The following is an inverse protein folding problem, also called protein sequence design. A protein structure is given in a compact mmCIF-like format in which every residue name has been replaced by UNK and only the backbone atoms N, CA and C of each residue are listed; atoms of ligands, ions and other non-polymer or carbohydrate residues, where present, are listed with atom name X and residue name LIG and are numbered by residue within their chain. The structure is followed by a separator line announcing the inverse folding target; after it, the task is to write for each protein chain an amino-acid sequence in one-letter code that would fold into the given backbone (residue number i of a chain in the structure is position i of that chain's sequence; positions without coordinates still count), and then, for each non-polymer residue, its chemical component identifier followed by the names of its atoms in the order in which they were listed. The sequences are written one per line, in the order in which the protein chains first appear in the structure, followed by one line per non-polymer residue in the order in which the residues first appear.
data_IF_270602902742
#
_entry.id   IF_270602902742
#
_cell.length_a   1.000
_cell.length_b   1.000
_cell.length_c   1.000
_cell.angle_alpha   90.00
_cell.angle_beta   90.00
_cell.angle_gamma   90.00
#
_symmetry.space_group_name_H-M   'P 1'
#
loop_
_entity.id
_entity.type
_entity.pdbx_description
1 polymer ?
#
# COMPACT_ATOMS: atom_id res chain seq x y z
N UNK A 1 -18.39 -3.88 4.06
CA UNK A 1 -18.21 -5.44 4.92
C UNK A 1 -17.20 -6.24 4.21
N UNK A 2 -16.72 -6.85 5.09
CA UNK A 2 -15.20 -7.99 4.14
C UNK A 2 -16.31 -9.25 3.83
N UNK A 3 -16.19 -9.26 2.35
CA UNK A 3 -17.17 -10.39 1.71
C UNK A 3 -16.06 -11.57 1.69
N UNK A 4 -15.03 -11.76 1.33
CA UNK A 4 -14.41 -12.74 1.33
C UNK A 4 -12.94 -12.45 1.94
N UNK A 5 -12.21 -14.16 1.95
CA UNK A 5 -10.64 -13.53 2.26
C UNK A 5 -10.47 -15.06 1.26
N UNK A 6 -9.14 -13.90 0.36
CA UNK A 6 -8.69 -15.78 -0.32
C UNK A 6 -6.92 -15.33 0.12
N UNK A 7 -6.29 -16.28 0.05
CA UNK A 7 -4.78 -17.15 0.50
C UNK A 7 -4.17 -16.85 -0.82
N UNK A 8 -3.41 -16.11 -1.50
CA UNK A 8 -2.79 -16.23 -2.39
C UNK A 8 -2.11 -17.53 -2.81
N UNK A 9 -0.99 -17.96 -1.73
CA UNK A 9 0.04 -19.11 -2.28
C UNK A 9 -1.25 -20.40 -2.06
N UNK A 10 -2.25 -20.49 -1.03
CA UNK A 10 -3.32 -21.63 -1.27
C UNK A 10 -3.84 -21.76 -2.72
N UNK A 11 -4.29 -21.02 -3.36
CA UNK A 11 -5.13 -20.45 -4.47
C UNK A 11 -4.46 -19.10 -5.08
N UNK A 12 -3.97 -19.28 -5.77
CA UNK A 12 -3.51 -17.85 -7.02
C UNK A 12 -4.61 -17.73 -8.12
N UNK A 13 -5.36 -18.69 -8.14
CA UNK A 13 -5.94 -18.84 -9.42
C UNK A 13 -7.06 -17.80 -8.75
N UNK A 14 -7.31 -18.35 -8.02
CA UNK A 14 -9.12 -17.43 -6.99
C UNK A 14 -9.01 -16.07 -7.27
N UNK A 15 -7.23 -16.09 -6.85
CA UNK A 15 -7.06 -14.22 -6.70
C UNK A 15 -6.91 -13.79 -7.71
N UNK A 16 -6.57 -14.89 -8.88
CA UNK A 16 -6.82 -13.74 -10.05
C UNK A 16 -7.82 -13.61 -10.73
N UNK A 17 -8.65 -14.53 -10.65
CA UNK A 17 -10.25 -14.81 -11.22
C UNK A 17 -11.16 -13.29 -10.61
N UNK A 18 -11.05 -13.25 -9.28
CA UNK A 18 -11.46 -11.93 -8.37
C UNK A 18 -11.34 -10.57 -9.03
N UNK A 19 -10.02 -10.16 -8.95
CA UNK A 19 -9.34 -9.34 -9.48
C UNK A 19 -9.68 -9.29 -10.98
N UNK A 20 -9.78 -10.17 -12.08
CA UNK A 20 -9.99 -10.37 -13.52
C UNK A 20 -11.60 -9.74 -13.24
N UNK A 21 -12.70 -9.93 -11.78
CA UNK A 21 -14.07 -9.60 -12.05
C UNK A 21 -14.46 -8.13 -12.85
N UNK A 22 -15.11 -8.07 -13.99
CA UNK A 22 -15.86 -7.14 -13.92
C UNK A 22 -16.12 -5.91 -13.18
N UNK A 23 -16.86 -7.00 -12.17
CA UNK A 23 -17.08 -5.31 -10.91
C UNK A 23 -16.08 -4.98 -10.22
N UNK A 24 -14.95 -5.20 -9.83
CA UNK A 24 -14.01 -4.93 -9.70
C UNK A 24 -13.14 -3.66 -10.07
N UNK A 25 -13.10 -2.57 -9.31
CA UNK A 25 -12.92 -1.21 -10.16
C UNK A 25 -11.55 -0.38 -9.39
N UNK A 26 -10.97 -1.15 -8.55
CA UNK A 26 -9.87 -1.04 -7.55
C UNK A 26 -9.18 -1.86 -7.10
N UNK A 27 -7.78 -2.10 -7.25
CA UNK A 27 -7.10 -3.01 -6.35
C UNK A 27 -6.19 -2.66 -6.03
N UNK A 28 -6.05 -2.33 -4.10
CA UNK A 28 -5.24 -1.33 -3.64
C UNK A 28 -4.39 -2.77 -2.70
N UNK A 29 -2.96 -2.24 -2.06
CA UNK A 29 -2.11 -2.76 -1.90
C UNK A 29 -1.64 -2.05 -0.90
N UNK A 30 -1.56 -2.90 0.28
CA UNK A 30 -0.50 -2.78 1.23
C UNK A 30 0.49 -3.89 1.46
N UNK A 31 1.21 -4.19 0.70
CA UNK A 31 2.23 -5.17 0.60
C UNK A 31 3.50 -4.79 1.29
N UNK A 32 3.81 -3.53 1.53
CA UNK A 32 5.18 -3.33 1.96
C UNK A 32 6.11 -2.99 1.08
N UNK A 33 7.33 -1.93 1.43
CA UNK A 33 8.25 -1.81 0.61
C UNK A 33 8.98 -3.11 -0.12
N UNK A 34 8.99 -4.18 0.39
CA UNK A 34 9.51 -5.41 0.28
C UNK A 34 9.00 -6.62 -1.05
N UNK A 35 7.09 -5.70 -1.16
CA UNK A 35 6.45 -6.49 -1.81
C UNK A 35 5.92 -6.48 -3.25
N UNK A 36 6.54 -4.67 -3.37
CA UNK A 36 7.07 -4.52 -4.45
C UNK A 36 8.11 -5.11 -5.41
N UNK A 37 9.04 -5.75 -4.92
CA UNK A 37 10.27 -6.37 -5.79
C UNK A 37 10.77 -5.59 -6.76
N UNK A 38 11.25 -4.26 -6.07
CA UNK A 38 11.95 -3.22 -6.77
C UNK A 38 12.99 -2.72 -5.95
N UNK A 39 14.49 -2.20 -6.67
CA UNK A 39 15.48 -1.84 -6.57
C UNK A 39 14.96 -0.35 -6.06
N UNK A 40 15.04 -0.52 -4.69
CA UNK A 40 14.77 1.09 -3.98
C UNK A 40 15.62 2.03 -4.53
N UNK A 41 17.35 2.12 -4.77
CA UNK A 41 17.65 2.95 -5.13
C UNK A 41 17.46 4.05 -6.75
N UNK A 42 16.74 2.92 -7.66
CA UNK A 42 16.63 3.05 -8.80
C UNK A 42 14.74 3.37 -9.30
N UNK A 43 13.59 2.61 -8.30
CA UNK A 43 13.12 2.32 -8.48
C UNK A 43 12.58 1.08 -9.78
N UNK A 44 13.31 0.52 -10.45
CA UNK A 44 12.98 -0.25 -11.40
C UNK A 44 12.67 -1.95 -10.71
N UNK A 45 12.17 -2.87 -11.02
CA UNK A 45 12.14 -3.86 -10.87
C UNK A 45 13.13 -4.57 -10.97
N UNK A 46 13.22 -5.52 -9.93
CA UNK A 46 14.20 -6.25 -9.43
C UNK A 46 13.82 -7.87 -10.19
N UNK A 47 14.20 -8.15 -11.66
CA UNK A 47 14.22 -9.21 -12.56
C UNK A 47 14.44 -10.37 -11.82
N UNK A 48 15.87 -10.29 -11.23
CA UNK A 48 16.48 -11.49 -10.44
C UNK A 48 15.89 -11.76 -9.23
N UNK A 49 14.80 -11.05 -8.71
CA UNK A 49 13.93 -11.57 -7.39
C UNK A 49 13.56 -12.95 -7.78
N UNK A 50 13.44 -13.69 -6.75
CA UNK A 50 13.42 -15.14 -7.10
C UNK A 50 11.88 -15.19 -7.50
N UNK A 51 10.34 -14.66 -6.76
CA UNK A 51 9.57 -14.82 -6.94
C UNK A 51 8.75 -14.05 -8.52
N UNK A 52 9.68 -12.58 -9.17
CA UNK A 52 9.45 -12.31 -10.22
C UNK A 52 10.23 -12.77 -11.27
N UNK A 53 11.47 -13.86 -11.05
CA UNK A 53 11.80 -15.11 -12.13
C UNK A 53 10.87 -16.04 -12.33
N UNK A 54 10.51 -16.18 -11.34
CA UNK A 54 9.44 -17.31 -11.05
C UNK A 54 7.95 -17.01 -12.15
N UNK A 55 7.29 -15.90 -11.79
CA UNK A 55 6.05 -15.12 -12.53
C UNK A 55 6.68 -14.79 -13.94
N UNK A 56 7.96 -14.68 -14.21
CA UNK A 56 7.60 -14.51 -16.20
C UNK A 56 7.90 -15.75 -16.57
N UNK A 57 8.03 -16.68 -15.83
CA UNK A 57 8.08 -17.84 -16.74
C UNK A 57 6.85 -19.01 -16.27
N UNK A 58 6.16 -18.41 -14.94
CA UNK A 58 4.77 -19.30 -14.88
C UNK A 58 3.69 -18.71 -15.01
N UNK A 59 2.36 -18.92 -15.46
CA UNK A 59 1.37 -17.99 -15.02
C UNK A 59 0.79 -17.89 -14.00
N UNK A 60 0.88 -19.07 -13.13
CA UNK A 60 0.34 -18.33 -12.07
C UNK A 60 1.21 -17.54 -10.85
N UNK A 61 0.97 -16.46 -10.73
CA UNK A 61 1.93 -15.70 -9.72
C UNK A 61 2.59 -15.53 -8.34
N UNK A 62 3.38 -15.35 -7.76
CA UNK A 62 3.60 -15.06 -6.53
C UNK A 62 3.55 -13.92 -5.93
N UNK A 63 4.13 -12.89 -6.94
CA UNK A 63 4.56 -11.75 -6.44
C UNK A 63 3.08 -11.17 -6.90
N UNK A 64 3.34 -9.55 -5.87
CA UNK A 64 2.45 -8.77 -5.99
C UNK A 64 2.53 -7.61 -7.44
N UNK A 65 3.46 -7.58 -8.57
CA UNK A 65 3.77 -7.13 -9.51
C UNK A 65 2.91 -8.87 -10.42
N UNK A 66 3.34 -9.68 -10.36
CA UNK A 66 2.59 -10.76 -11.22
C UNK A 66 1.44 -10.89 -11.13
N UNK A 67 0.27 -10.78 -10.23
CA UNK A 67 -0.87 -10.72 -9.71
C UNK A 67 -1.38 -9.85 -10.34
N UNK A 68 -1.28 -8.33 -9.85
CA UNK A 68 -1.51 -6.81 -10.84
C UNK A 68 -1.59 -7.40 -12.74
N UNK A 69 -0.10 -8.11 -13.08
CA UNK A 69 -0.05 -7.94 -14.61
C UNK A 69 -0.95 -9.30 -14.96
N UNK A 70 -1.15 -10.06 -14.37
CA UNK A 70 -1.85 -11.04 -14.98
C UNK A 70 -3.14 -11.11 -14.73
N UNK A 71 -3.82 -10.08 -14.07
CA UNK A 71 -5.27 -9.56 -14.06
C UNK A 71 -5.58 -8.62 -14.98
N UNK A 72 -4.45 -7.88 -14.98
CA UNK A 72 -4.61 -6.75 -16.27
C UNK A 72 -4.74 -7.85 -17.55
N UNK A 73 -4.08 -8.35 -17.68
CA UNK A 73 -3.62 -9.23 -19.17
C UNK A 73 -5.07 -9.86 -19.33
N UNK A 74 -5.79 -10.18 -18.08
CA UNK A 74 -6.99 -11.26 -18.28
C UNK A 74 -8.24 -10.55 -18.88
N UNK A 75 -7.71 -9.21 -17.85
CA UNK A 75 -9.13 -7.99 -18.19
C UNK A 75 -9.25 -7.40 -19.64
N UNK A 76 -7.78 -7.18 -20.12
CA UNK A 76 -7.64 -7.01 -21.51
C UNK A 76 -8.40 -7.79 -22.74
N UNK A 77 -7.86 -9.02 -22.52
CA UNK A 77 -8.64 -10.53 -23.12
C UNK A 77 -9.90 -10.60 -23.35
N UNK A 78 -10.24 -10.07 -22.43
CA UNK A 78 -12.11 -10.16 -21.56
C UNK A 78 -12.83 -8.55 -22.48
N UNK A 79 -11.89 -7.95 -23.06
CA UNK A 79 -12.33 -6.63 -23.75
C UNK A 79 -12.52 -5.57 -22.38
N UNK A 80 -12.16 -5.95 -21.19
CA UNK A 80 -12.84 -5.02 -19.87
C UNK A 80 -11.68 -4.01 -19.68
N UNK A 81 -12.00 -2.98 -19.00
CA UNK A 81 -11.20 -1.71 -19.39
C UNK A 81 -10.37 -2.25 -17.68
N UNK A 82 -8.99 -1.92 -17.43
CA UNK A 82 -8.37 -2.46 -15.84
C UNK A 82 -9.26 -1.51 -14.62
N UNK A 83 -8.55 -2.07 -13.81
CA UNK A 83 -8.73 -1.52 -12.90
C UNK A 83 -7.92 -0.27 -12.19
N UNK A 84 -8.02 0.24 -11.56
CA UNK A 84 -7.57 1.50 -10.82
C UNK A 84 -5.94 0.98 -10.10
N UNK A 85 -4.84 0.89 -9.87
CA UNK A 85 -4.00 0.65 -9.11
C UNK A 85 -4.11 1.65 -7.86
N UNK A 86 -4.02 1.40 -6.54
CA UNK A 86 -4.23 2.00 -5.63
C UNK A 86 -2.89 1.59 -4.00
N UNK A 87 -1.72 1.84 -4.11
CA UNK A 87 -0.20 1.86 -3.65
C UNK A 87 -0.99 2.68 -2.00
N UNK A 88 -1.57 2.27 -0.72
CA UNK A 88 -1.64 2.54 0.14
C UNK A 88 -0.44 2.66 1.34
N UNK A 89 0.48 1.93 0.62
CA UNK A 89 2.44 1.82 1.25
C UNK A 89 2.88 3.13 1.51
N UNK A 90 3.61 3.35 2.71
CA UNK A 90 4.16 4.39 3.15
C UNK A 90 5.34 4.33 2.41
N UNK A 91 5.21 4.70 0.46
CA UNK A 91 6.60 4.98 0.02
C UNK A 91 6.26 6.17 -0.72
N UNK A 92 7.40 6.70 -0.92
CA UNK A 92 7.65 8.31 -1.61
C UNK A 92 7.01 7.94 -3.21
N UNK A 93 6.35 8.81 -3.54
CA UNK A 93 5.81 8.61 -5.13
C UNK A 93 5.15 7.14 -5.31
N UNK A 94 4.27 6.69 -4.65
CA UNK A 94 4.10 5.13 -4.32
C UNK A 94 3.39 4.93 -5.59
N UNK A 95 2.08 5.74 -6.36
CA UNK A 95 1.28 5.89 -7.54
C UNK A 95 2.71 5.20 -8.67
N UNK A 96 3.71 6.29 -8.83
CA UNK A 96 4.51 6.07 -10.04
C UNK A 96 5.57 5.43 -9.73
N UNK A 97 5.90 5.20 -8.94
CA UNK A 97 6.55 3.29 -8.12
C UNK A 97 5.88 2.22 -9.00
N UNK A 98 4.62 1.64 -8.37
CA UNK A 98 3.50 0.80 -8.86
C UNK A 98 3.51 0.77 -10.69
N UNK A 99 3.24 1.48 -10.97
CA UNK A 99 3.41 2.27 -12.35
C UNK A 99 4.79 1.70 -12.99
N UNK A 100 5.65 2.35 -12.64
CA UNK A 100 6.89 1.44 -13.25
C UNK A 100 6.97 0.38 -13.02
N UNK A 101 7.08 -0.80 -11.68
CA UNK A 101 7.11 -1.58 -11.81
C UNK A 101 6.21 -3.01 -12.70
N UNK A 102 4.90 -2.46 -13.15
CA UNK A 102 3.65 -3.13 -13.45
C UNK A 102 4.05 -2.72 -14.90
N UNK A 103 4.70 -1.78 -15.24
CA UNK A 103 4.73 -1.76 -16.54
C UNK A 103 5.60 -2.19 -17.28
N UNK A 104 7.18 -2.02 -16.41
CA UNK A 104 8.79 -2.96 -16.34
C UNK A 104 8.21 -4.41 -16.80
N UNK A 105 7.63 -4.86 -15.95
CA UNK A 105 6.85 -6.23 -15.25
C UNK A 105 6.11 -6.70 -17.10
N UNK A 106 5.21 -6.22 -17.23
CA UNK A 106 4.08 -6.03 -18.25
C UNK A 106 4.73 -6.37 -19.95
N UNK A 107 6.01 -5.45 -20.06
CA UNK A 107 7.02 -5.10 -20.90
C UNK A 107 8.03 -6.36 -21.26
N UNK A 108 8.70 -7.09 -19.93
CA UNK A 108 9.38 -8.23 -20.23
C UNK A 108 8.33 -9.61 -20.51
N UNK A 109 6.79 -9.53 -20.40
CA UNK A 109 5.97 -10.63 -21.06
C UNK A 109 5.64 -10.17 -22.48
N UNK A 110 4.54 -8.76 -22.58
CA UNK A 110 4.01 -8.79 -23.47
C UNK A 110 3.90 -7.02 -23.63
N UNK A 111 5.41 -6.57 -24.68
CA UNK A 111 5.43 -5.00 -24.56
C UNK A 111 3.85 -4.45 -25.19
N UNK A 112 2.85 -5.51 -25.76
CA UNK A 112 2.02 -4.46 -26.53
C UNK A 112 0.73 -4.49 -25.15
N UNK A 113 0.73 -5.45 -24.25
CA UNK A 113 0.21 -5.31 -23.22
C UNK A 113 0.53 -4.09 -21.62
N UNK A 114 2.18 -3.80 -22.22
CA UNK A 114 2.82 -2.58 -21.23
C UNK A 114 2.35 -1.63 -21.79
N UNK A 115 2.28 -1.14 -23.13
CA UNK A 115 1.72 -0.15 -23.59
C UNK A 115 0.29 0.25 -23.39
N UNK A 116 -0.62 -0.99 -23.61
CA UNK A 116 -2.67 -0.66 -23.11
C UNK A 116 -2.22 -0.55 -21.49
N UNK A 117 -1.48 -1.37 -20.73
CA UNK A 117 -1.92 -0.56 -19.79
C UNK A 117 -1.28 0.91 -18.71
N UNK A 118 0.02 1.17 -19.73
CA UNK A 118 0.74 2.48 -20.14
C UNK A 118 -0.71 3.53 -20.65
N UNK A 119 -1.28 3.54 -21.41
CA UNK A 119 -2.38 3.94 -21.93
C UNK A 119 -3.90 4.42 -21.19
N UNK A 120 -4.09 3.73 -20.34
CA UNK A 120 -5.54 3.14 -20.12
C UNK A 120 -5.28 2.96 -18.28
N UNK A 121 -4.41 2.51 -17.72
CA UNK A 121 -4.26 2.05 -16.45
C UNK A 121 -4.05 3.74 -16.05
N UNK A 122 -4.58 3.51 -14.54
CA UNK A 122 -4.48 4.65 -13.78
C UNK A 122 -3.94 4.02 -12.25
N UNK A 123 -2.83 5.12 -12.05
CA UNK A 123 -2.08 4.41 -10.51
C UNK A 123 -1.87 5.67 -9.83
N UNK A 124 -3.08 6.08 -9.21
CA UNK A 124 -2.79 7.16 -8.18
C UNK A 124 -1.98 7.22 -7.12
N UNK A 125 -1.43 8.23 -6.82
CA UNK A 125 -0.41 8.43 -5.78
C UNK A 125 -1.22 8.19 -4.44
N UNK A 126 -0.90 7.79 -3.33
CA UNK A 126 -1.38 8.06 -2.23
C UNK A 126 -0.60 8.13 -0.33
N UNK A 127 -1.45 9.41 0.56
CA UNK A 127 -0.61 9.58 1.19
C UNK A 127 -1.32 9.22 2.41
N UNK A 128 -0.55 8.33 2.97
CA UNK A 128 -1.28 7.18 4.57
C UNK A 128 -0.66 7.70 5.78
N UNK A 129 -1.56 7.91 6.81
CA UNK A 129 -0.73 8.10 7.85
C UNK A 129 -2.00 7.69 9.35
N UNK A 130 -1.49 6.57 10.15
CA UNK A 130 -2.16 6.08 11.07
C UNK A 130 -1.04 5.29 11.72
N UNK A 131 -1.00 5.03 13.05
CA UNK A 131 0.04 4.45 13.83
C UNK A 131 -0.13 3.17 14.29
N UNK A 132 -0.50 2.34 13.75
CA UNK A 132 -0.76 0.44 14.05
C UNK A 132 0.16 -0.21 14.61
N UNK A 133 0.58 -0.52 15.46
CA UNK A 133 1.35 -1.25 16.16
C UNK A 133 0.69 -2.69 16.06
N UNK A 134 2.03 -3.81 16.07
CA UNK A 134 1.74 -5.30 15.98
C UNK A 134 0.70 -5.73 17.27
N UNK A 135 -0.20 -6.17 16.63
CA UNK A 135 -0.95 -6.94 17.87
C UNK A 135 -0.32 -8.15 18.84
N UNK A 136 -0.46 -7.77 19.61
CA UNK A 136 0.15 -9.07 20.96
C UNK A 136 -0.84 -10.00 21.55
N UNK A 137 -0.78 -10.90 22.20
CA UNK A 137 -1.34 -11.51 22.91
C UNK A 137 -2.36 -10.88 24.05
N UNK A 138 -1.52 -9.92 24.74
CA UNK A 138 -2.02 -9.02 25.74
C UNK A 138 -3.26 -8.15 25.00
N UNK A 139 -3.14 -7.59 24.75
CA UNK A 139 -3.93 -6.82 22.83
C UNK A 139 -5.02 -7.65 23.24
N UNK A 140 -5.21 -8.85 22.21
CA UNK A 140 -6.22 -10.08 22.15
C UNK A 140 -6.98 -10.44 23.33
N UNK A 141 -6.20 -10.41 24.78
CA UNK A 141 -6.97 -10.64 25.96
C UNK A 141 -7.73 -9.16 26.42
N UNK A 142 -7.05 -8.18 26.23
CA UNK A 142 -7.33 -7.13 26.68
C UNK A 142 -8.77 -6.37 25.94
N UNK A 143 -9.23 -6.65 24.50
CA UNK A 143 -10.18 -6.49 23.51
C UNK A 143 -11.11 -7.38 23.81
N UNK A 144 -10.85 -9.13 24.01
CA UNK A 144 -11.68 -9.88 24.76
C UNK A 144 -12.92 -9.44 26.16
N UNK A 145 -11.85 -9.11 26.78
CA UNK A 145 -12.37 -8.59 28.59
C UNK A 145 -13.15 -7.31 28.34
N UNK A 146 -12.81 -6.06 27.15
CA UNK A 146 -13.78 -5.05 26.93
C UNK A 146 -15.21 -5.67 26.05
N UNK A 147 -15.19 -6.17 25.28
CA UNK A 147 -16.04 -6.58 24.20
C UNK A 147 -17.04 -7.53 24.56
N UNK A 148 -16.36 -8.78 25.54
CA UNK A 148 -16.85 -9.99 25.46
C UNK A 148 -17.32 -11.03 24.42
N UNK A 149 -15.90 -10.76 23.54
CA UNK A 149 -15.91 -11.74 22.20
C UNK A 149 -14.78 -11.82 21.91
N UNK A 150 -14.47 -12.85 21.56
CA UNK A 150 -13.23 -13.44 21.28
C UNK A 150 -12.92 -13.17 19.92
N UNK A 151 -11.79 -11.78 19.71
CA UNK A 151 -11.22 -11.35 18.36
C UNK A 151 -9.88 -11.90 18.18
N UNK A 152 -9.48 -12.64 17.17
CA UNK A 152 -7.98 -13.33 17.22
C UNK A 152 -7.31 -12.40 16.43
N UNK A 153 -7.48 -11.60 15.82
CA UNK A 153 -7.02 -10.53 14.58
C UNK A 153 -7.39 -9.24 15.07
N UNK A 154 -7.53 -8.37 16.47
CA UNK A 154 -7.77 -7.04 16.41
C UNK A 154 -7.05 -6.34 16.02
N UNK A 155 -7.02 -4.62 15.90
CA UNK A 155 -6.14 -3.64 15.27
C UNK A 155 -6.67 -3.00 16.05
N UNK A 156 -5.13 -2.50 16.72
CA UNK A 156 -4.79 -1.06 17.46
C UNK A 156 -4.28 -0.39 16.97
N UNK A 157 -4.86 0.97 17.18
CA UNK A 157 -4.38 1.77 16.32
C UNK A 157 -4.21 3.18 17.25
N UNK A 158 -3.88 4.39 16.75
CA UNK A 158 -4.38 5.65 17.32
C UNK A 158 -5.23 6.18 16.57
N UNK A 159 -6.21 7.02 16.97
CA UNK A 159 -7.44 7.93 17.24
C UNK A 159 -7.46 8.56 15.99
N UNK A 160 -5.95 9.39 15.63
CA UNK A 160 -5.41 9.96 14.54
C UNK A 160 -5.51 9.10 13.08
N UNK A 161 -5.96 10.02 11.77
CA UNK A 161 -6.09 9.29 10.53
C UNK A 161 -6.00 10.29 9.57
N UNK A 162 -4.97 10.29 8.70
CA UNK A 162 -5.36 10.56 7.34
C UNK A 162 -5.08 10.25 6.16
N UNK A 163 -5.74 10.20 5.24
CA UNK A 163 -5.39 9.59 4.37
C UNK A 163 -5.86 10.31 2.70
N UNK A 164 -5.06 10.83 2.03
CA UNK A 164 -4.89 11.34 0.79
C UNK A 164 -4.85 10.62 -0.04
N UNK A 165 -5.44 10.75 -1.31
CA UNK A 165 -5.81 10.21 -2.88
C UNK A 165 -5.66 11.32 -3.81
N UNK A 166 -4.67 10.83 -4.73
CA UNK A 166 -4.51 11.84 -6.06
C UNK A 166 -6.35 11.47 -6.34
N UNK A 167 -6.50 11.71 -7.29
CA UNK A 167 -8.30 12.34 -7.92
C UNK A 167 -7.67 11.54 -9.39
N UNK A 168 -7.47 10.14 -9.69
CA UNK A 168 -6.93 9.83 -10.63
C UNK A 168 -7.32 8.52 -10.76
N UNK A 169 -8.73 8.18 -11.47
CA UNK A 169 -8.97 6.91 -10.99
C UNK A 169 -9.25 6.25 -12.68
N UNK A 170 -9.60 5.14 -13.32
CA UNK A 170 -10.01 4.56 -14.53
C UNK A 170 -10.96 4.78 -14.37
N UNK A 171 -12.37 5.68 -16.00
CA UNK A 171 -13.23 6.00 -16.01
C UNK A 171 -13.91 7.27 -14.73
N UNK A 172 -12.95 7.79 -13.66
CA UNK A 172 -13.36 8.28 -12.86
C UNK A 172 -14.01 7.74 -12.14
N UNK A 173 -14.29 6.24 -12.21
CA UNK A 173 -15.11 5.46 -10.71
C UNK A 173 -14.26 4.81 -9.79
N UNK A 174 -14.61 5.23 -8.61
CA UNK A 174 -15.01 5.54 -7.37
C UNK A 174 -15.52 5.23 -6.26
N UNK A 175 -15.68 5.16 -4.99
CA UNK A 175 -16.67 5.29 -4.27
C UNK A 175 -16.09 6.92 -3.86
N UNK A 176 -17.58 7.23 -3.16
CA UNK A 176 -17.61 8.67 -2.65
C UNK A 176 -16.39 8.52 -1.25
N UNK A 177 -14.80 8.35 -1.19
CA UNK A 177 -14.26 8.24 -0.32
C UNK A 177 -14.08 9.37 0.48
N UNK A 178 -14.26 10.87 -0.26
CA UNK A 178 -14.58 12.24 0.63
C UNK A 178 -15.31 12.14 2.21
N UNK A 179 -16.99 11.13 1.12
CA UNK A 179 -17.74 11.16 3.02
C UNK A 179 -17.13 10.41 3.97
N UNK A 180 -15.75 9.07 3.63
CA UNK A 180 -15.43 8.27 4.83
C UNK A 180 -13.86 9.59 5.09
N UNK A 181 -14.47 10.34 4.71
CA UNK A 181 -13.23 11.39 5.54
C UNK A 181 -11.94 11.85 4.93
N UNK A 182 -11.36 11.19 3.81
CA UNK A 182 -10.42 11.14 2.16
C UNK A 182 -10.25 12.26 1.80
N UNK A 183 -9.05 12.82 1.60
CA UNK A 183 -9.01 13.68 1.24
C UNK A 183 -8.17 13.43 -0.31
N UNK A 184 -9.41 13.53 -1.36
CA UNK A 184 -9.09 13.90 -2.49
C UNK A 184 -8.37 15.04 -2.86
N UNK A 185 -6.80 14.74 -4.21
CA UNK A 185 -6.40 16.15 -4.11
C UNK A 185 -5.72 15.81 -5.58
N UNK A 186 -5.03 16.87 -6.36
CA UNK A 186 -4.72 16.91 -7.54
C UNK A 186 -3.28 16.32 -7.62
N UNK A 187 -2.34 16.46 -6.41
CA UNK A 187 -1.26 16.02 -6.14
C UNK A 187 -1.14 15.71 -4.85
N UNK A 188 -0.59 14.69 -4.57
CA UNK A 188 -0.37 14.56 -2.95
C UNK A 188 1.12 14.59 -2.41
N UNK A 189 2.02 15.30 -3.51
CA UNK A 189 3.63 15.20 -3.01
C UNK A 189 3.63 16.74 -2.04
N UNK A 190 2.98 17.29 -2.09
CA UNK A 190 2.93 18.64 -1.02
C UNK A 190 2.51 17.94 1.06
N UNK A 191 1.67 16.93 0.76
CA UNK A 191 1.59 16.04 1.57
C UNK A 191 2.53 14.92 2.27
N UNK A 192 3.06 14.40 1.58
CA UNK A 192 4.15 13.33 1.84
C UNK A 192 5.15 14.37 1.50
N UNK A 193 5.54 15.43 1.19
CA UNK A 193 6.79 16.37 1.66
C UNK A 193 6.75 16.67 3.84
N UNK A 194 5.11 17.04 3.50
CA UNK A 194 4.33 17.48 4.53
C UNK A 194 4.97 16.59 5.88
N UNK A 195 4.39 15.33 5.88
CA UNK A 195 4.51 14.25 6.73
C UNK A 195 5.55 13.74 6.84
N UNK A 196 6.69 13.73 5.55
CA UNK A 196 7.92 13.44 5.65
C UNK A 196 8.68 14.22 6.46
N UNK A 197 8.99 15.24 6.20
CA UNK A 197 9.88 16.19 7.31
C UNK A 197 9.69 16.76 8.29
N UNK A 198 8.00 16.73 8.46
CA UNK A 198 7.32 17.32 9.74
C UNK A 198 7.35 16.39 11.00
N UNK A 199 6.47 15.29 10.29
CA UNK A 199 6.17 13.95 11.33
C UNK A 199 7.02 13.39 11.20
N UNK A 200 7.89 12.74 10.24
CA UNK A 200 9.03 11.67 10.02
C UNK A 200 10.12 12.12 11.10
N UNK A 201 10.25 13.30 10.34
CA UNK A 201 11.45 13.91 10.89
C UNK A 201 12.01 14.41 12.20
N UNK A 202 10.65 14.88 13.00
CA UNK A 202 10.45 15.18 14.25
C UNK A 202 10.63 14.16 15.04
N UNK A 203 9.72 12.69 14.77
CA UNK A 203 9.74 11.65 15.28
C UNK A 203 11.26 11.04 15.52
N UNK A 204 11.88 10.75 14.26
CA UNK A 204 13.54 10.20 14.34
C UNK A 204 14.17 11.40 15.30
N UNK A 205 14.13 12.43 15.24
CA UNK A 205 14.80 13.20 16.33
C UNK A 205 14.83 13.23 17.17
N UNK A 206 13.14 12.83 17.84
CA UNK A 206 13.06 12.61 19.02
C UNK A 206 13.41 11.19 19.47
N UNK A 207 13.34 10.12 18.62
CA UNK A 207 13.96 9.35 18.78
C UNK A 207 15.66 8.65 19.31
N UNK A 208 16.09 9.67 18.28
CA UNK A 208 17.40 9.32 18.40
C UNK A 208 18.16 10.06 19.73
N UNK A 209 17.51 11.79 19.58
CA UNK A 209 17.80 12.36 20.98
C UNK A 209 17.60 11.91 22.24
N UNK A 210 16.14 11.31 22.15
CA UNK A 210 15.72 11.00 23.68
C UNK A 210 16.48 9.66 23.65
N UNK A 211 16.74 8.82 23.26
CA UNK A 211 17.69 7.35 23.16
C UNK A 211 19.26 7.92 23.77
N UNK A 212 19.61 8.67 23.29
CA UNK A 212 20.87 9.32 23.86
C UNK A 212 21.14 10.32 24.77
N UNK A 213 19.72 10.84 25.39
CA UNK A 213 19.40 11.35 26.49
C UNK A 213 19.42 10.29 27.87
N UNK A 214 18.86 8.78 27.28
CA UNK A 214 18.30 7.98 28.24
C UNK A 214 17.20 7.75 28.94
N UNK A 215 16.17 8.49 27.53
CA UNK A 215 14.33 8.07 27.44
C UNK A 215 14.70 6.72 26.68
N UNK A 216 13.88 6.09 27.49
CA UNK A 216 12.91 4.94 27.07
C UNK A 216 11.82 5.18 25.53
N UNK A 217 10.92 5.66 25.82
CA UNK A 217 9.43 5.79 24.34
C UNK A 217 10.07 7.07 24.34
N UNK A 218 9.53 7.15 22.77
CA UNK A 218 9.27 8.62 22.62
C UNK A 218 7.84 9.78 23.29
N UNK A 219 6.99 9.05 24.12
CA UNK A 219 6.05 9.60 25.51
C UNK A 219 7.60 10.15 26.17
N UNK A 220 8.26 9.33 26.76
CA UNK A 220 9.23 9.87 27.48
C UNK A 220 9.78 11.00 27.54
N UNK A 221 10.26 11.03 25.85
CA UNK A 221 11.31 12.13 25.00
C UNK A 221 10.14 13.65 25.30
N UNK A 222 9.21 12.99 24.82
CA UNK A 222 8.39 14.38 24.99
C UNK A 222 7.54 15.06 25.95
N UNK A 223 7.49 14.38 26.88
CA UNK A 223 7.55 14.58 28.58
C UNK A 223 8.37 15.53 28.93
N UNK A 224 9.51 15.13 28.55
CA UNK A 224 10.74 16.35 28.97
C UNK A 224 10.44 17.45 28.71
N UNK A 225 10.55 19.02 29.20
CA UNK A 225 10.05 20.14 28.19
C UNK A 225 11.31 20.45 27.33
N UNK A 226 12.30 19.91 27.36
CA UNK A 226 13.76 20.74 26.31
C UNK A 226 12.92 20.01 25.23
N UNK A 227 12.62 18.92 25.12
CA UNK A 227 12.65 18.09 23.78
C UNK A 227 11.54 18.71 23.38
N UNK A 228 10.43 18.34 23.91
CA UNK A 228 9.21 19.28 23.66
C UNK A 228 9.12 20.42 23.10
N UNK A 229 9.84 21.46 23.54
CA UNK A 229 10.42 23.05 22.83
C UNK A 229 11.34 22.80 21.79
N UNK A 230 11.93 21.21 21.44
CA UNK A 230 12.68 21.12 20.31
C UNK A 230 11.53 21.23 18.67
N UNK A 231 10.66 20.58 18.98
CA UNK A 231 9.80 20.17 18.53
C UNK A 231 8.41 20.60 17.97
#
# INVERSE_FOLDING_TARGET
MLENVLVAPENPAAVLEAMANPGVRIVSLTVTEKGYCHNPATGALTVDHPDIAHDLQQEMPRSAPGFLVRALARRRAAGLPPFTDLSCDNLPENGALVRQIVLDFAHLIDPTLAQWIGENGRFPATMVDRITPATTSADIARVTAVTGLYDSAPVLHEPFRQWVIEDNFVNEERPDFVAAGVQMVKDVTSFEQMKLRMLNGSHSALAYLGYLAGHETISDTVADPAFAAYV
#
